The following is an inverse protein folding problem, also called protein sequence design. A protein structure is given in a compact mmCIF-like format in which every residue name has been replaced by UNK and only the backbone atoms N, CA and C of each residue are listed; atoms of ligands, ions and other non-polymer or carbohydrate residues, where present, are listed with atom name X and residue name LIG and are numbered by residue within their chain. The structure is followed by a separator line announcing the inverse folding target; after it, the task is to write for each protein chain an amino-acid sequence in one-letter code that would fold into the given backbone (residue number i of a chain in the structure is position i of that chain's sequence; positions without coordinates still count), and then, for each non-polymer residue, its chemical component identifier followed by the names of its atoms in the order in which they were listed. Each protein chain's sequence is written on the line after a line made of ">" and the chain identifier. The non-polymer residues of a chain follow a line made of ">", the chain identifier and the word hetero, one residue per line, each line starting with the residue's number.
data_IF_235805375429
#
_entry.id   IF_235805375429
#
_cell.length_a   1.000
_cell.length_b   1.000
_cell.length_c   1.000
_cell.angle_alpha   90.00
_cell.angle_beta   90.00
_cell.angle_gamma   90.00
#
_symmetry.space_group_name_H-M   'P 1'
#
loop_
_entity.id
_entity.type
_entity.pdbx_description
1 polymer ?
#
# COMPACT_ATOMS: atom_id res chain seq x y z
N UNK A 1 6.72 -23.77 8.36
CA UNK A 1 5.37 -24.46 9.37
C UNK A 1 4.72 -24.02 9.98
N UNK A 2 5.02 -22.78 11.52
CA UNK A 2 3.95 -21.91 11.67
C UNK A 2 2.52 -21.16 11.37
N UNK A 3 3.82 -20.42 10.39
CA UNK A 3 2.65 -19.86 9.32
C UNK A 3 1.82 -20.42 8.51
N UNK A 4 1.74 -21.70 7.83
CA UNK A 4 0.73 -22.60 7.56
C UNK A 4 -0.15 -23.18 8.29
N UNK A 5 0.29 -23.66 9.81
CA UNK A 5 -0.38 -24.08 11.24
C UNK A 5 -1.35 -22.42 11.12
N UNK A 6 -0.90 -21.59 11.59
CA UNK A 6 -1.51 -20.22 11.90
C UNK A 6 -2.49 -19.97 10.97
N UNK A 7 -2.33 -20.31 9.73
CA UNK A 7 -2.83 -20.53 8.47
C UNK A 7 -4.30 -21.04 8.30
N UNK A 8 -4.15 -22.42 8.63
CA UNK A 8 -5.00 -23.79 8.75
C UNK A 8 -6.10 -22.99 10.31
N UNK A 9 -5.65 -22.54 11.23
CA UNK A 9 -6.15 -22.49 12.80
C UNK A 9 -6.96 -21.51 12.77
N UNK A 10 -6.41 -20.37 12.06
CA UNK A 10 -6.91 -18.87 12.66
C UNK A 10 -8.03 -18.89 12.64
N UNK A 11 -8.81 -18.13 13.64
CA UNK A 11 -10.48 -18.04 14.23
C UNK A 11 -10.73 -16.81 13.17
N UNK A 12 -9.99 -15.76 12.69
CA UNK A 12 -10.29 -14.60 12.48
C UNK A 12 -9.81 -14.43 10.67
N UNK A 13 -9.36 -15.99 10.03
CA UNK A 13 -9.58 -16.14 8.61
C UNK A 13 -7.66 -15.63 8.33
N UNK A 14 -7.43 -15.90 7.31
CA UNK A 14 -6.10 -15.98 6.34
C UNK A 14 -5.60 -14.63 6.41
N UNK A 15 -6.55 -13.78 6.12
CA UNK A 15 -5.84 -12.23 5.96
C UNK A 15 -4.70 -11.66 7.05
N UNK A 16 -4.92 -12.08 8.24
CA UNK A 16 -3.95 -11.54 9.12
C UNK A 16 -2.37 -12.25 8.66
N UNK A 17 -2.34 -13.38 8.37
CA UNK A 17 -1.11 -14.45 8.31
C UNK A 17 -0.13 -13.14 6.74
N UNK A 18 -0.74 -12.25 6.08
CA UNK A 18 -0.69 -11.48 5.85
C UNK A 18 0.17 -9.80 5.96
N UNK A 19 -0.47 -9.96 7.02
CA UNK A 19 0.91 -8.92 7.80
C UNK A 19 2.32 -8.77 7.90
N UNK A 20 2.97 -7.82 7.30
CA UNK A 20 4.47 -7.60 7.44
C UNK A 20 5.00 -7.64 8.08
N UNK A 21 4.24 -7.37 9.38
CA UNK A 21 5.31 -6.62 10.76
C UNK A 21 4.26 -5.98 11.34
N UNK A 22 4.70 -5.61 13.23
CA UNK A 22 4.25 -4.59 13.90
C UNK A 22 5.21 -4.16 13.78
N UNK A 23 4.87 -2.81 13.78
CA UNK A 23 6.03 -1.69 14.27
C UNK A 23 5.72 -0.08 15.18
N UNK A 24 6.27 0.08 16.21
CA UNK A 24 6.31 1.07 16.92
C UNK A 24 5.86 2.85 16.04
N UNK A 25 5.09 3.30 16.93
CA UNK A 25 4.85 4.78 16.10
C UNK A 25 5.40 5.33 16.91
N UNK A 26 6.63 6.75 16.02
CA UNK A 26 7.39 7.42 17.10
C UNK A 26 6.24 8.26 16.99
N UNK A 27 7.14 8.76 18.72
CA UNK A 27 6.23 9.92 20.20
C UNK A 27 4.81 8.58 20.44
N UNK A 28 4.76 7.32 19.68
CA UNK A 28 3.24 7.56 20.32
C UNK A 28 4.02 5.70 21.18
N UNK A 29 3.67 6.16 22.76
CA UNK A 29 4.62 4.48 23.64
C UNK A 29 3.55 3.41 23.24
N UNK A 30 2.27 3.32 23.10
CA UNK A 30 0.95 2.67 23.23
C UNK A 30 0.57 2.66 21.84
N UNK A 31 1.38 2.71 20.39
CA UNK A 31 0.30 2.38 19.17
C UNK A 31 1.60 1.73 18.62
N UNK A 32 0.25 0.62 18.04
CA UNK A 32 1.59 -0.29 16.79
C UNK A 32 0.88 0.38 15.49
N UNK A 33 1.91 0.14 14.29
CA UNK A 33 1.57 0.42 12.96
C UNK A 33 1.50 -1.39 12.26
N UNK A 34 0.71 -1.58 11.61
CA UNK A 34 0.71 -2.85 10.95
C UNK A 34 0.59 -2.96 9.98
N UNK A 35 1.61 -3.29 8.59
CA UNK A 35 1.40 -3.25 7.32
C UNK A 35 0.72 -4.49 6.54
N UNK A 36 0.23 -4.19 6.01
CA UNK A 36 0.13 -5.35 4.93
C UNK A 36 0.02 -5.22 2.92
N UNK A 37 -0.06 -6.40 2.48
CA UNK A 37 0.44 -6.54 1.67
C UNK A 37 -0.38 -7.73 0.67
N UNK A 38 -0.52 -7.40 -0.47
CA UNK A 38 -1.00 -8.33 -1.54
C UNK A 38 -2.74 -8.42 -1.50
N UNK A 39 -2.95 -9.55 -1.54
CA UNK A 39 -4.67 -10.00 -1.33
C UNK A 39 -5.53 -9.18 -0.25
N UNK A 40 -4.53 -9.71 1.13
CA UNK A 40 -4.97 -9.45 2.17
C UNK A 40 -5.82 -7.63 2.05
N UNK A 41 -4.88 -6.88 1.19
CA UNK A 41 -5.25 -5.41 1.40
C UNK A 41 -6.64 -5.32 0.68
N UNK A 42 -7.04 -6.24 -0.27
CA UNK A 42 -8.91 -5.87 -0.94
C UNK A 42 -9.29 -6.87 0.16
N UNK A 43 -9.11 -7.63 0.88
CA UNK A 43 -10.21 -8.06 1.91
C UNK A 43 -10.39 -7.36 3.50
N UNK A 44 -9.27 -6.81 3.98
CA UNK A 44 -9.18 -5.67 4.87
C UNK A 44 -10.33 -4.55 4.88
N UNK A 45 -10.64 -4.18 3.09
CA UNK A 45 -11.65 -3.09 2.77
C UNK A 45 -12.88 -3.35 3.53
N UNK A 46 -13.19 -4.81 3.41
CA UNK A 46 -14.77 -5.06 3.82
C UNK A 46 -14.93 -5.67 4.93
N UNK A 47 -14.07 -5.32 5.97
CA UNK A 47 -14.01 -5.67 7.34
C UNK A 47 -14.14 -4.75 8.11
N UNK A 48 -14.88 -5.30 9.15
CA UNK A 48 -15.14 -4.38 10.60
C UNK A 48 -14.21 -3.81 11.58
N UNK A 49 -13.94 -3.04 12.37
CA UNK A 49 -12.77 -2.54 13.02
C UNK A 49 -12.62 -3.94 14.24
N UNK A 50 -13.66 -4.47 14.44
CA UNK A 50 -13.73 -5.50 15.47
C UNK A 50 -12.86 -6.74 14.96
N UNK A 51 -13.39 -7.01 13.79
CA UNK A 51 -13.13 -8.14 13.05
C UNK A 51 -11.30 -7.85 12.53
N UNK A 52 -11.25 -6.68 12.19
CA UNK A 52 -9.51 -6.55 11.92
C UNK A 52 -9.14 -6.25 13.54
N UNK A 53 -9.47 -5.99 14.63
CA UNK A 53 -8.67 -6.10 16.29
C UNK A 53 -8.50 -7.34 16.46
N UNK A 54 -9.41 -8.00 16.22
CA UNK A 54 -9.79 -9.82 16.80
C UNK A 54 -9.04 -10.42 15.96
N UNK A 55 -8.76 -10.03 14.87
CA UNK A 55 -7.93 -11.03 13.65
C UNK A 55 -6.41 -10.47 14.07
N UNK A 56 -5.77 -9.06 14.26
CA UNK A 56 -4.57 -8.45 14.76
C UNK A 56 -4.14 -9.32 16.14
N UNK A 57 -5.24 -8.90 17.06
CA UNK A 57 -4.64 -9.60 18.08
C UNK A 57 -4.53 -11.00 18.29
N UNK A 58 -5.58 -12.03 17.51
CA UNK A 58 -4.99 -13.41 17.45
C UNK A 58 -3.21 -13.68 17.08
N UNK A 59 -2.69 -13.05 15.88
CA UNK A 59 -1.90 -13.28 15.67
C UNK A 59 -0.88 -12.61 16.62
N UNK A 60 -0.75 -11.10 17.09
CA UNK A 60 0.22 -10.82 18.00
C UNK A 60 0.34 -11.79 18.88
N UNK A 61 -0.72 -12.28 19.65
CA UNK A 61 -0.98 -13.33 21.12
C UNK A 61 -0.01 -14.86 20.06
N UNK A 62 -0.56 -14.84 19.02
CA UNK A 62 0.79 -16.47 18.70
C UNK A 62 1.82 -16.14 18.55
N UNK A 63 2.24 -14.78 18.04
CA UNK A 63 3.55 -14.28 17.89
C UNK A 63 4.68 -14.10 19.43
N UNK A 64 3.67 -13.55 20.29
CA UNK A 64 4.54 -13.31 21.60
C UNK A 64 3.84 -13.23 22.72
N UNK A 65 2.66 -13.75 23.09
CA UNK A 65 1.27 -14.01 23.90
C UNK A 65 1.81 -15.00 24.40
N UNK A 66 2.88 -15.82 24.87
CA UNK A 66 3.70 -16.68 25.74
C UNK A 66 4.52 -15.94 26.26
N UNK A 67 5.05 -15.01 26.17
CA UNK A 67 6.26 -13.95 27.36
C UNK A 67 5.32 -12.36 27.14
N UNK A 68 4.16 -12.18 26.83
CA UNK A 68 3.55 -10.52 27.32
C UNK A 68 2.05 -11.24 26.72
N UNK A 69 1.09 -10.33 28.07
CA UNK A 69 -0.14 -10.16 28.26
C UNK A 69 -0.17 -9.11 27.45
N UNK A 70 -1.01 -9.02 26.23
CA UNK A 70 -1.15 -7.99 24.87
C UNK A 70 -2.82 -7.74 25.53
N UNK A 71 -3.11 -6.06 25.70
CA UNK A 71 -4.11 -6.03 25.90
C UNK A 71 -4.79 -5.59 24.24
N UNK A 72 -6.32 -5.96 24.55
CA UNK A 72 -7.43 -5.16 23.13
C UNK A 72 -7.02 -3.87 22.79
N UNK A 73 -6.37 -3.21 21.92
CA UNK A 73 -6.75 -2.14 21.43
C UNK A 73 -7.59 -1.24 21.63
N UNK A 74 -7.22 -0.22 21.89
CA UNK A 74 -8.71 1.08 22.04
C UNK A 74 -9.62 1.14 20.97
N UNK A 75 -8.92 1.42 19.86
CA UNK A 75 -8.95 2.09 18.94
C UNK A 75 -8.22 1.52 17.83
N UNK A 76 -8.68 1.76 16.42
CA UNK A 76 -7.65 1.08 15.49
C UNK A 76 -8.18 2.35 14.32
N UNK A 77 -6.86 3.09 13.87
CA UNK A 77 -6.93 3.65 12.58
C UNK A 77 -6.59 3.18 11.53
N UNK A 78 -7.19 2.81 10.48
CA UNK A 78 -7.29 2.47 9.17
C UNK A 78 -7.13 3.41 8.26
N UNK A 79 -6.63 3.21 6.81
CA UNK A 79 -6.65 3.77 5.63
C UNK A 79 -7.00 2.52 4.57
N UNK A 80 -7.89 2.99 3.77
CA UNK A 80 -8.54 1.61 2.62
C UNK A 80 -8.00 2.91 1.47
N UNK A 81 -6.92 3.05 0.90
CA UNK A 81 -5.92 3.39 -0.45
C UNK A 81 -7.17 2.67 -1.74
N UNK A 82 -7.54 1.74 -1.35
CA UNK A 82 -8.14 0.80 -2.46
C UNK A 82 -9.71 0.97 -2.32
N UNK A 83 -10.77 1.84 -2.02
CA UNK A 83 -11.79 2.19 -1.71
C UNK A 83 -12.12 3.27 -2.07
N UNK A 84 -10.93 4.57 -1.92
CA UNK A 84 -11.24 6.03 -2.27
C UNK A 84 -10.98 6.35 -4.04
N UNK A 85 -12.31 6.82 -3.79
CA UNK A 85 -12.18 7.10 -5.46
C UNK A 85 -11.24 8.21 -6.53
N UNK A 86 -10.46 8.71 -5.39
CA UNK A 86 -9.46 9.51 -5.94
C UNK A 86 -8.40 9.16 -6.04
N UNK A 87 -7.88 7.43 -5.34
CA UNK A 87 -6.89 7.28 -4.63
C UNK A 87 -6.73 5.70 -5.96
N UNK A 88 -7.90 4.98 -5.30
CA UNK A 88 -7.52 3.70 -6.04
C UNK A 88 -6.85 2.59 -5.95
N UNK A 89 -5.62 2.74 -4.95
CA UNK A 89 -4.63 2.09 -4.82
C UNK A 89 -3.49 2.85 -3.83
N UNK A 90 -2.70 2.12 -3.62
CA UNK A 90 -1.37 2.70 -2.91
C UNK A 90 -0.54 3.50 -3.74
N UNK A 91 0.37 2.86 -4.22
CA UNK A 91 1.20 3.32 -5.29
C UNK A 91 1.70 2.82 -6.74
N UNK A 92 2.16 3.34 -7.24
CA UNK A 92 2.47 2.45 -9.07
C UNK A 92 3.42 1.26 -8.72
N UNK A 93 3.53 0.71 -9.03
CA UNK A 93 4.77 -0.54 -9.49
C UNK A 93 4.26 -1.03 -11.17
N UNK A 94 5.46 -1.37 -11.52
CA UNK A 94 5.73 -1.88 -12.89
C UNK A 94 5.46 -3.79 -12.63
N UNK A 95 4.54 -4.12 -13.55
CA UNK A 95 3.98 -5.40 -13.62
C UNK A 95 5.03 -6.22 -14.56
N UNK A 96 4.57 -7.58 -14.15
CA UNK A 96 5.37 -8.44 -15.13
C UNK A 96 4.57 -8.65 -16.90
N UNK A 97 3.05 -7.79 -16.62
CA UNK A 97 2.92 -7.80 -17.65
C UNK A 97 3.14 -6.30 -18.73
N UNK A 98 3.79 -5.50 -17.80
CA UNK A 98 3.96 -4.34 -18.65
C UNK A 98 5.62 -4.41 -19.08
N UNK A 99 6.12 -5.36 -18.28
CA UNK A 99 7.67 -5.86 -18.65
C UNK A 99 7.68 -6.68 -20.51
N UNK A 100 6.68 -7.40 -20.31
CA UNK A 100 6.57 -8.37 -21.43
C UNK A 100 5.83 -7.21 -22.35
N UNK A 101 5.39 -6.15 -22.01
CA UNK A 101 4.93 -5.14 -23.49
C UNK A 101 5.80 -4.37 -23.53
N UNK A 102 6.81 -4.43 -22.83
CA UNK A 102 8.33 -3.24 -23.06
C UNK A 102 7.19 -1.88 -22.77
N UNK A 103 6.44 -2.12 -22.15
CA UNK A 103 6.03 -0.96 -21.48
C UNK A 103 6.39 -0.48 -19.86
N UNK A 104 7.30 1.38 -20.07
CA UNK A 104 7.71 2.07 -18.85
C UNK A 104 6.64 3.04 -18.56
N UNK A 105 7.26 3.17 -17.50
CA UNK A 105 6.97 4.83 -16.22
C UNK A 105 7.08 6.00 -17.33
N UNK A 106 8.28 5.81 -18.34
CA UNK A 106 8.24 6.75 -19.29
C UNK A 106 7.29 6.93 -20.46
N UNK A 107 6.30 5.73 -20.32
CA UNK A 107 5.70 5.95 -21.49
C UNK A 107 4.54 6.27 -20.94
N UNK A 108 4.37 6.30 -19.70
CA UNK A 108 3.29 7.53 -18.98
C UNK A 108 3.58 8.59 -18.93
N UNK A 109 5.04 9.63 -18.87
CA UNK A 109 5.04 10.56 -19.14
C UNK A 109 4.93 11.46 -20.45
N UNK A 110 4.67 11.14 -21.39
CA UNK A 110 3.89 11.01 -23.33
C UNK A 110 3.70 12.18 -22.96
N UNK A 111 3.66 13.45 -23.34
CA UNK A 111 2.43 14.32 -23.74
C UNK A 111 1.72 14.18 -24.57
N UNK A 112 0.29 13.95 -24.64
CA UNK A 112 -0.19 14.43 -26.02
C UNK A 112 -0.43 15.68 -26.45
N UNK A 113 0.07 15.83 -28.32
CA UNK A 113 0.70 16.62 -28.77
C UNK A 113 -0.32 17.09 -29.80
N UNK A 114 -0.71 18.63 -30.47
CA UNK A 114 -1.56 18.86 -31.58
C UNK A 114 -0.86 18.81 -32.69
N UNK A 115 -1.48 19.04 -33.62
CA UNK A 115 -0.93 18.89 -35.05
C UNK A 115 0.42 19.70 -35.40
N UNK A 116 1.11 20.62 -34.19
CA UNK A 116 1.71 21.70 -34.46
C UNK A 116 2.92 21.03 -33.83
N UNK A 117 3.07 19.85 -33.53
CA UNK A 117 3.61 19.26 -32.41
C UNK A 117 4.04 20.62 -30.52
N UNK A 118 3.15 21.20 -30.58
CA UNK A 118 2.97 21.41 -29.35
C UNK A 118 2.17 20.79 -28.09
N UNK A 119 2.56 20.20 -26.64
CA UNK A 119 1.77 19.87 -26.27
C UNK A 119 0.75 20.23 -25.20
N UNK A 120 -0.18 19.82 -25.40
CA UNK A 120 -1.95 20.12 -25.13
C UNK A 120 -2.20 18.95 -23.73
N UNK A 121 -1.74 18.11 -23.20
CA UNK A 121 -2.12 17.56 -21.96
C UNK A 121 -0.83 16.65 -21.78
N UNK A 122 -0.97 17.27 -20.85
CA UNK A 122 0.62 16.76 -20.03
C UNK A 122 0.39 16.04 -18.98
N UNK A 123 1.33 14.82 -18.25
CA UNK A 123 1.26 13.91 -17.33
C UNK A 123 2.15 14.34 -15.90
N UNK A 124 2.30 14.23 -15.14
CA UNK A 124 3.19 14.33 -13.98
C UNK A 124 2.56 13.23 -12.39
N UNK A 125 3.44 13.74 -11.79
CA UNK A 125 2.81 12.56 -10.86
C UNK A 125 3.85 11.51 -10.61
N UNK A 126 3.83 10.44 -9.51
CA UNK A 126 4.86 9.63 -9.47
C UNK A 126 5.19 8.13 -10.17
N UNK A 127 3.77 8.22 -10.90
CA UNK A 127 3.61 7.05 -12.05
C UNK A 127 4.62 7.25 -13.20
N UNK A 128 4.94 8.23 -13.50
CA UNK A 128 5.76 9.00 -14.19
C UNK A 128 6.79 9.70 -14.36
N UNK A 129 7.57 9.13 -13.15
CA UNK A 129 8.72 9.29 -12.77
C UNK A 129 9.37 7.48 -13.69
N UNK A 130 10.46 7.65 -13.97
CA UNK A 130 11.31 6.48 -15.05
C UNK A 130 12.09 5.48 -14.00
N UNK A 131 12.46 6.23 -12.78
CA UNK A 131 13.37 5.71 -11.47
C UNK A 131 13.01 5.64 -10.07
N UNK A 132 12.27 7.01 -9.69
CA UNK A 132 11.88 7.25 -8.63
C UNK A 132 9.96 6.99 -8.69
N UNK A 133 9.04 6.16 -9.65
CA UNK A 133 8.32 5.64 -8.90
C UNK A 133 8.13 5.43 -7.94
N UNK A 134 6.43 5.33 -7.16
CA UNK A 134 6.23 5.04 -6.11
C UNK A 134 6.22 5.98 -4.68
N UNK A 135 7.13 6.76 -5.32
CA UNK A 135 7.80 7.94 -4.48
C UNK A 135 7.37 9.49 -4.22
N UNK A 136 7.42 9.88 -3.00
CA UNK A 136 6.94 11.64 -3.13
C UNK A 136 8.05 12.64 -4.05
N UNK A 137 9.38 12.32 -3.66
CA UNK A 137 10.52 12.95 -4.39
C UNK A 137 10.36 13.29 -6.02
N UNK A 138 9.78 11.90 -6.58
CA UNK A 138 9.72 11.12 -7.63
C UNK A 138 8.46 11.95 -8.16
N UNK A 139 7.27 11.86 -7.85
CA UNK A 139 6.04 12.91 -8.01
C UNK A 139 6.43 14.28 -7.88
N UNK A 140 7.19 14.82 -7.18
CA UNK A 140 7.47 16.53 -7.14
C UNK A 140 8.49 16.83 -7.99
N UNK A 141 9.69 15.85 -8.73
CA UNK A 141 10.61 15.92 -10.05
C UNK A 141 9.88 16.03 -11.00
N UNK A 142 8.75 15.06 -11.20
CA UNK A 142 7.88 14.99 -12.86
C UNK A 142 7.11 16.29 -12.52
N UNK A 143 6.53 17.03 -10.98
CA UNK A 143 5.48 17.58 -11.34
C UNK A 143 6.60 18.92 -12.23
N UNK A 144 7.91 19.44 -11.57
CA UNK A 144 9.05 20.54 -12.05
C UNK A 144 8.89 19.91 -13.20
N UNK A 145 9.10 18.98 -13.98
CA UNK A 145 9.78 18.74 -15.22
C UNK A 145 8.29 18.66 -16.18
N UNK A 146 7.08 18.56 -16.02
CA UNK A 146 6.40 18.95 -16.92
C UNK A 146 5.37 20.50 -16.81
N UNK A 147 5.83 21.19 -15.39
CA UNK A 147 6.32 22.85 -15.50
C UNK A 147 7.29 23.28 -16.44
N UNK A 148 8.10 22.96 -16.24
CA UNK A 148 9.60 23.84 -17.55
C UNK A 148 9.26 23.54 -18.42
N UNK A 149 8.57 22.21 -19.62
CA UNK A 149 8.28 21.73 -20.49
C UNK A 149 7.09 23.22 -21.31
N UNK A 150 6.68 23.93 -20.67
CA UNK A 150 5.71 25.10 -21.09
C UNK A 150 7.00 25.99 -21.64
#
# INVERSE_FOLDING_TARGET
>A
KELQDFKANSAHGLWSAYTTGFYPVLNHDRMLCAWFHGQACRMLGKKTEEEVSDGLLELLNTLVGSKYSIPRPEAILRTDWISDPNILGAYTYPTVASDHQNLSNSDLALPVMDENDKPVIMFAGEATHPHYFSTVHGALETGRREALRL
#
